data_IF_975607167027
#
_entry.id   IF_975607167027
#
_cell.length_a   1.000
_cell.length_b   1.000
_cell.length_c   1.000
_cell.angle_alpha   90.00
_cell.angle_beta   90.00
_cell.angle_gamma   90.00
#
_symmetry.space_group_name_H-M   'P 1'
#
loop_
_entity.id
_entity.type
_entity.pdbx_description
1 polymer ?
#
# COMPACT_ATOMS: atom_id res chain seq x y z
N UNK A 1 -47.29 -80.27 11.02
CA UNK A 1 -46.58 -79.95 12.08
C UNK A 1 -45.38 -79.73 11.69
N UNK A 2 -44.70 -78.55 12.15
CA UNK A 2 -43.37 -77.66 11.71
C UNK A 2 -42.88 -77.08 10.49
N UNK A 3 -42.79 -76.16 9.97
CA UNK A 3 -41.73 -75.22 10.89
C UNK A 3 -42.02 -73.53 9.98
N UNK A 4 -41.82 -72.67 11.01
CA UNK A 4 -41.74 -71.37 10.89
C UNK A 4 -40.66 -70.66 10.19
N UNK A 5 -41.02 -69.90 9.15
CA UNK A 5 -39.81 -68.44 8.79
C UNK A 5 -39.52 -68.27 7.15
N UNK A 6 -40.00 -66.91 7.26
CA UNK A 6 -39.01 -65.92 7.78
C UNK A 6 -39.41 -64.51 7.47
N UNK A 7 -39.08 -63.66 8.33
CA UNK A 7 -39.41 -62.37 8.31
C UNK A 7 -38.83 -61.56 7.21
N UNK A 8 -39.46 -60.72 6.15
CA UNK A 8 -38.31 -59.74 5.20
C UNK A 8 -37.57 -59.08 5.86
N UNK A 9 -36.21 -59.41 5.38
CA UNK A 9 -35.32 -58.78 5.25
C UNK A 9 -35.62 -56.96 4.84
N UNK A 10 -35.04 -56.09 6.06
CA UNK A 10 -34.90 -54.91 5.66
C UNK A 10 -33.85 -54.36 5.07
N UNK A 11 -33.51 -53.93 3.99
CA UNK A 11 -32.33 -53.30 3.05
C UNK A 11 -32.21 -52.12 3.64
N UNK A 12 -31.33 -52.08 4.52
CA UNK A 12 -30.12 -51.43 5.14
C UNK A 12 -30.18 -50.35 4.15
N UNK A 13 -30.65 -49.22 3.75
CA UNK A 13 -30.10 -48.38 2.75
C UNK A 13 -29.41 -46.97 3.18
N UNK A 14 -27.97 -47.15 2.85
CA UNK A 14 -27.12 -45.88 3.53
C UNK A 14 -27.10 -45.28 2.69
N UNK A 15 -27.66 -43.90 3.28
CA UNK A 15 -27.70 -42.56 2.28
C UNK A 15 -26.57 -41.82 2.56
N UNK A 16 -26.18 -41.16 1.57
CA UNK A 16 -24.90 -40.82 1.39
C UNK A 16 -25.18 -39.40 1.17
N UNK A 17 -24.70 -37.88 1.94
CA UNK A 17 -25.14 -36.72 1.90
C UNK A 17 -24.02 -35.99 1.87
N UNK A 18 -23.39 -35.48 0.37
CA UNK A 18 -21.99 -34.60 0.53
C UNK A 18 -22.44 -32.74 0.39
N UNK A 19 -22.35 -32.21 1.48
CA UNK A 19 -22.36 -31.07 1.47
C UNK A 19 -21.06 -30.71 1.00
N UNK A 20 -21.25 -29.77 -0.67
CA UNK A 20 -19.84 -28.80 -1.03
C UNK A 20 -20.47 -26.96 -0.60
N UNK A 21 -19.80 -26.33 -0.12
CA UNK A 21 -20.18 -25.22 -0.27
C UNK A 21 -18.38 -24.52 -0.79
N UNK A 22 -19.41 -23.37 -1.54
CA UNK A 22 -18.79 -22.07 -2.35
C UNK A 22 -17.74 -21.69 -1.17
N UNK A 23 -16.39 -21.11 -1.25
CA UNK A 23 -16.18 -20.84 0.02
C UNK A 23 -15.20 -19.45 -0.82
N UNK A 24 -15.23 -19.05 -1.81
CA UNK A 24 -15.18 -17.62 -2.48
C UNK A 24 -13.91 -17.67 -2.54
N UNK A 25 -13.13 -18.85 -2.92
CA UNK A 25 -11.70 -18.85 -3.87
C UNK A 25 -11.83 -18.89 -5.33
N UNK A 26 -12.53 -19.10 -5.54
CA UNK A 26 -12.65 -19.45 -7.14
C UNK A 26 -14.28 -19.28 -7.89
N UNK A 27 -14.90 -18.65 -8.41
CA UNK A 27 -16.33 -18.74 -8.70
C UNK A 27 -16.60 -20.58 -9.15
N UNK A 28 -15.93 -21.37 -9.56
CA UNK A 28 -15.63 -22.72 -10.32
C UNK A 28 -15.18 -23.89 -9.10
N UNK A 29 -15.11 -22.94 -8.38
CA UNK A 29 -14.13 -24.36 -7.43
C UNK A 29 -15.04 -24.59 -6.13
N UNK A 30 -15.62 -25.63 -5.82
CA UNK A 30 -16.45 -25.80 -4.67
C UNK A 30 -15.55 -26.88 -3.82
N UNK A 31 -15.52 -26.30 -2.31
CA UNK A 31 -14.94 -27.20 -1.46
C UNK A 31 -16.12 -27.98 -0.75
N UNK A 32 -15.16 -29.22 -0.31
CA UNK A 32 -16.52 -30.13 0.11
C UNK A 32 -16.16 -29.92 1.79
N UNK A 33 -16.93 -29.28 2.75
CA UNK A 33 -16.92 -29.40 3.92
C UNK A 33 -17.36 -30.11 4.63
N UNK A 34 -18.45 -31.18 4.86
CA UNK A 34 -18.64 -32.32 5.14
C UNK A 34 -19.40 -33.48 4.24
N UNK A 35 -19.06 -34.60 4.92
CA UNK A 35 -19.41 -35.84 4.37
C UNK A 35 -20.83 -36.46 5.60
N UNK A 36 -21.75 -36.67 5.09
CA UNK A 36 -22.78 -37.22 6.35
C UNK A 36 -23.32 -38.45 5.61
N UNK A 37 -23.24 -39.40 6.66
CA UNK A 37 -23.16 -40.81 6.04
C UNK A 37 -24.30 -41.02 7.18
N UNK A 38 -25.29 -41.61 6.76
CA UNK A 38 -26.43 -42.20 7.66
C UNK A 38 -27.04 -43.75 7.33
N UNK A 39 -27.12 -44.69 7.93
CA UNK A 39 -27.33 -45.79 7.96
C UNK A 39 -28.74 -46.10 9.11
N UNK A 40 -29.11 -47.03 9.18
CA UNK A 40 -30.19 -47.48 9.81
C UNK A 40 -29.97 -47.19 11.33
N UNK A 41 -28.74 -47.54 11.54
CA UNK A 41 -28.35 -47.70 13.03
C UNK A 41 -26.93 -46.72 13.30
N UNK A 42 -26.55 -46.03 12.34
CA UNK A 42 -25.54 -44.88 12.76
C UNK A 42 -25.53 -43.61 11.91
N UNK A 43 -25.65 -42.61 12.58
CA UNK A 43 -25.27 -41.55 11.76
C UNK A 43 -23.75 -40.93 12.10
N UNK A 44 -22.62 -40.37 11.18
CA UNK A 44 -21.91 -39.98 10.83
C UNK A 44 -21.43 -38.53 10.33
N UNK A 45 -21.21 -37.76 10.80
CA UNK A 45 -20.46 -36.19 10.04
C UNK A 45 -18.89 -36.08 10.10
N UNK A 46 -18.96 -36.14 8.86
CA UNK A 46 -16.83 -35.91 8.83
C UNK A 46 -17.02 -34.90 8.45
N UNK A 47 -16.36 -33.98 8.77
CA UNK A 47 -15.79 -32.49 7.92
C UNK A 47 -14.47 -33.39 7.17
N UNK A 48 -14.73 -32.52 6.21
CA UNK A 48 -13.38 -32.55 4.88
C UNK A 48 -12.41 -31.41 5.78
N UNK A 49 -11.43 -31.64 5.94
CA UNK A 49 -9.91 -30.57 5.80
C UNK A 49 -9.37 -30.62 7.19
N UNK A 50 -8.20 -30.04 7.42
CA UNK A 50 -7.89 -29.98 8.86
C UNK A 50 -7.87 -28.37 9.26
N UNK A 51 -8.55 -28.24 10.32
CA UNK A 51 -8.93 -26.55 10.82
C UNK A 51 -8.24 -25.75 10.60
N UNK A 52 -6.71 -26.56 11.07
CA UNK A 52 -5.69 -25.57 10.81
C UNK A 52 -5.26 -25.22 8.83
N UNK A 53 -5.43 -25.82 8.32
CA UNK A 53 -5.53 -25.31 6.67
C UNK A 53 -6.35 -24.54 6.97
N UNK A 54 -7.59 -24.85 7.26
CA UNK A 54 -8.53 -23.62 6.87
C UNK A 54 -8.43 -22.13 7.07
N UNK A 55 -8.43 -22.67 8.57
CA UNK A 55 -7.61 -20.88 9.40
C UNK A 55 -6.96 -20.64 8.40
N UNK A 56 -5.87 -20.76 8.24
CA UNK A 56 -4.26 -20.48 7.47
C UNK A 56 -4.85 -19.77 5.96
N UNK A 57 -5.59 -20.66 5.46
CA UNK A 57 -6.17 -20.15 3.91
C UNK A 57 -7.04 -19.39 4.17
N UNK A 58 -7.95 -18.98 5.13
CA UNK A 58 -9.10 -18.02 5.58
C UNK A 58 -7.88 -16.88 5.94
N UNK A 59 -6.77 -17.05 6.78
CA UNK A 59 -6.17 -15.67 7.12
C UNK A 59 -5.42 -15.33 5.70
N UNK A 60 -4.46 -15.86 5.07
CA UNK A 60 -3.70 -15.70 3.82
C UNK A 60 -5.05 -15.00 2.59
N UNK A 61 -6.06 -15.10 2.88
CA UNK A 61 -7.15 -14.81 2.07
C UNK A 61 -7.58 -13.33 2.15
N UNK A 62 -7.05 -12.33 4.13
CA UNK A 62 -7.12 -11.30 3.96
C UNK A 62 -6.22 -10.49 3.42
N UNK A 63 -5.47 -11.44 3.04
CA UNK A 63 -4.11 -10.48 2.65
C UNK A 63 -4.16 -10.34 0.93
N UNK A 64 -4.66 -11.52 0.02
CA UNK A 64 -4.49 -11.53 -1.45
C UNK A 64 -5.47 -11.79 -1.80
N UNK A 65 -5.89 -11.28 -3.25
CA UNK A 65 -6.59 -11.04 -4.12
C UNK A 65 -7.79 -12.19 -4.18
N UNK A 66 -8.99 -12.13 -4.20
CA UNK A 66 -9.32 -13.83 -5.01
C UNK A 66 -8.83 -14.00 -6.20
N UNK A 67 -8.54 -15.30 -7.07
CA UNK A 67 -8.06 -15.76 -8.11
C UNK A 67 -7.01 -15.33 -8.50
N UNK A 68 -5.88 -14.84 -7.36
CA UNK A 68 -4.25 -14.98 -7.32
C UNK A 68 -3.61 -15.98 -8.20
N UNK A 69 -2.62 -16.04 -8.47
CA UNK A 69 -1.97 -15.27 -9.13
C UNK A 69 -2.99 -14.58 -10.50
N UNK A 70 -3.76 -15.23 -10.67
CA UNK A 70 -4.03 -15.09 -12.22
C UNK A 70 -5.39 -13.86 -12.32
N UNK A 71 -5.81 -13.29 -11.00
CA UNK A 71 -6.65 -12.26 -11.05
C UNK A 71 -5.73 -10.87 -10.66
N UNK A 72 -4.18 -10.52 -11.03
CA UNK A 72 -4.14 -9.71 -11.23
C UNK A 72 -2.47 -9.58 -12.06
N UNK A 73 -1.72 -8.67 -12.72
CA UNK A 73 -0.88 -8.46 -13.17
C UNK A 73 0.43 -8.67 -12.60
N UNK A 74 1.16 -9.10 -13.52
CA UNK A 74 2.32 -10.10 -12.87
C UNK A 74 3.35 -9.24 -12.41
N UNK A 75 3.51 -7.63 -12.66
CA UNK A 75 4.00 -6.56 -11.58
C UNK A 75 3.53 -6.41 -10.39
N UNK A 76 2.39 -7.15 -9.79
CA UNK A 76 1.69 -6.65 -8.38
C UNK A 76 2.56 -7.06 -6.89
N UNK A 77 3.22 -8.38 -7.78
CA UNK A 77 4.04 -9.25 -6.29
C UNK A 77 5.28 -8.03 -5.88
N UNK A 78 5.70 -8.05 -7.41
CA UNK A 78 6.94 -7.29 -7.11
C UNK A 78 6.96 -5.61 -6.94
N UNK A 79 5.95 -4.66 -6.84
CA UNK A 79 5.62 -3.96 -6.33
C UNK A 79 5.41 -3.34 -5.24
N UNK A 80 4.21 -4.69 -4.63
CA UNK A 80 3.60 -4.41 -3.23
C UNK A 80 4.99 -5.02 -1.94
N UNK A 81 5.62 -5.84 -2.77
CA UNK A 81 7.22 -5.89 -1.56
C UNK A 81 7.97 -4.73 -1.75
N UNK A 82 8.03 -3.79 -2.55
CA UNK A 82 9.13 -2.61 -1.96
C UNK A 82 7.67 -1.37 -1.52
N UNK A 83 6.65 -1.29 -1.68
CA UNK A 83 5.48 -0.69 -1.22
C UNK A 83 5.38 -1.00 0.49
N UNK A 84 5.20 -2.09 0.18
CA UNK A 84 5.27 -2.59 2.04
C UNK A 84 6.50 -2.23 2.89
N UNK A 85 7.94 -2.18 1.89
CA UNK A 85 8.95 -1.77 2.70
C UNK A 85 9.22 -0.19 3.15
N UNK A 86 8.65 0.19 1.63
CA UNK A 86 8.28 1.79 1.76
C UNK A 86 7.29 2.22 2.91
N UNK A 87 6.59 1.87 3.02
CA UNK A 87 5.34 1.85 4.22
C UNK A 87 6.30 1.72 5.70
N UNK A 88 7.13 0.57 5.90
CA UNK A 88 7.54 0.26 6.96
C UNK A 88 8.15 1.17 7.25
N UNK A 89 9.11 1.44 6.73
CA UNK A 89 10.15 3.36 6.47
C UNK A 89 9.31 4.26 7.42
N UNK A 90 8.13 4.57 6.37
CA UNK A 90 7.06 5.35 7.10
C UNK A 90 6.48 5.57 7.96
N UNK A 91 6.33 4.40 8.38
CA UNK A 91 5.40 4.48 10.00
C UNK A 91 6.31 4.54 10.96
N UNK A 92 7.72 3.83 11.18
CA UNK A 92 8.74 3.97 11.75
C UNK A 92 9.41 5.34 12.19
N UNK A 93 9.53 6.52 10.67
CA UNK A 93 9.93 7.95 10.64
C UNK A 93 8.72 8.86 11.29
N UNK A 94 7.31 7.91 11.46
CA UNK A 94 6.52 9.02 12.18
C UNK A 94 6.01 8.80 13.38
N UNK A 95 6.50 7.78 14.19
CA UNK A 95 7.01 7.75 15.34
C UNK A 95 7.87 8.83 16.20
N UNK A 96 9.15 8.83 14.95
CA UNK A 96 10.24 9.69 15.64
C UNK A 96 9.60 11.37 15.42
N UNK A 97 8.93 11.52 14.23
CA UNK A 97 8.26 12.79 13.74
C UNK A 97 7.39 13.17 14.50
N UNK A 98 6.42 12.34 14.99
CA UNK A 98 5.64 12.87 16.02
C UNK A 98 5.89 12.72 17.34
N UNK A 99 7.09 12.21 18.08
CA UNK A 99 7.84 12.16 19.24
C UNK A 99 8.54 13.75 19.16
N UNK A 100 8.89 14.28 18.16
CA UNK A 100 9.41 15.31 18.14
C UNK A 100 8.15 16.22 17.97
N UNK A 101 7.47 16.49 17.03
CA UNK A 101 6.19 17.74 17.46
C UNK A 101 5.50 17.37 18.64
N UNK A 102 4.96 16.37 19.10
CA UNK A 102 4.44 16.66 20.90
C UNK A 102 5.22 17.20 21.63
N UNK A 103 6.83 16.92 21.59
CA UNK A 103 7.87 17.59 22.85
C UNK A 103 7.64 19.26 21.94
N UNK A 104 7.62 19.55 20.94
CA UNK A 104 7.49 21.25 20.38
C UNK A 104 5.98 21.93 20.36
N UNK A 105 4.77 21.23 20.51
CA UNK A 105 3.06 21.81 21.36
C UNK A 105 3.87 21.81 23.19
N UNK A 106 5.01 21.45 23.50
CA UNK A 106 5.12 21.38 25.32
C UNK A 106 3.96 20.49 26.13
N UNK A 107 4.01 19.33 25.06
CA UNK A 107 3.17 18.03 25.92
C UNK A 107 3.80 17.64 26.84
N UNK A 108 3.89 17.86 28.29
CA UNK A 108 4.60 17.71 29.67
C UNK A 108 5.10 18.96 30.45
N UNK A 109 4.96 20.29 29.37
CA UNK A 109 5.35 21.51 29.94
C UNK A 109 4.34 22.05 30.61
N UNK A 110 4.71 23.15 31.74
CA UNK A 110 3.44 23.44 32.78
C UNK A 110 3.31 24.64 32.26
N UNK A 111 3.92 25.34 31.32
CA UNK A 111 3.53 26.52 30.65
C UNK A 111 2.65 26.73 29.16
N UNK A 112 2.61 25.33 29.03
CA UNK A 112 1.70 25.12 27.61
C UNK A 112 -0.08 24.71 28.30
N UNK A 113 -0.53 25.52 26.95
CA UNK A 113 -2.20 25.56 27.43
C UNK A 113 -2.88 25.03 27.12
N UNK A 114 -3.78 24.11 26.87
CA UNK A 114 -4.82 23.05 26.40
C UNK A 114 -5.29 23.88 24.84
N UNK A 115 -5.80 25.09 24.90
CA UNK A 115 -6.37 25.97 24.52
C UNK A 115 -5.38 26.49 23.02
N UNK A 116 -4.48 26.41 23.44
CA UNK A 116 -3.19 27.11 22.96
C UNK A 116 -3.01 26.42 21.72
N UNK A 117 -2.35 24.98 22.48
CA UNK A 117 -2.09 23.75 21.73
C UNK A 117 -3.43 23.69 20.51
N UNK A 118 -4.65 23.56 20.92
CA UNK A 118 -5.57 23.31 20.00
C UNK A 118 -5.75 24.18 18.66
N UNK A 119 -5.08 25.62 18.67
CA UNK A 119 -5.28 26.44 17.98
C UNK A 119 -4.47 26.45 17.10
N UNK A 120 -2.96 25.73 17.29
CA UNK A 120 -2.23 25.00 16.82
C UNK A 120 -2.39 24.21 15.49
N UNK A 121 -3.47 23.16 16.04
CA UNK A 121 -4.10 22.07 15.96
C UNK A 121 -4.90 22.51 14.81
N UNK A 122 -5.99 23.57 15.20
CA UNK A 122 -6.70 24.21 14.21
C UNK A 122 -5.88 24.87 12.90
N UNK A 123 -5.40 25.90 13.26
CA UNK A 123 -4.33 26.46 12.26
C UNK A 123 -3.63 25.54 10.95
N UNK A 124 -3.18 24.58 11.59
CA UNK A 124 -2.15 23.56 11.02
C UNK A 124 -3.32 22.38 10.18
N UNK A 125 -4.73 22.58 10.49
CA UNK A 125 -5.33 21.07 9.99
C UNK A 125 -6.10 22.26 8.60
N UNK A 126 -6.09 23.06 8.87
CA UNK A 126 -7.11 24.38 8.17
C UNK A 126 -6.34 24.16 6.72
N UNK A 127 -5.06 25.06 7.19
CA UNK A 127 -4.25 25.20 6.06
C UNK A 127 -3.99 23.96 5.25
N UNK A 128 -3.79 22.67 5.94
CA UNK A 128 -3.07 21.52 5.01
C UNK A 128 -4.26 21.35 4.12
N UNK A 129 -6.05 21.49 4.74
CA UNK A 129 -7.07 20.97 3.70
C UNK A 129 -7.27 22.05 2.99
N UNK A 130 -6.90 23.47 2.79
CA UNK A 130 -7.03 24.51 1.95
C UNK A 130 -6.06 24.27 0.75
N UNK A 131 -4.87 23.99 1.30
CA UNK A 131 -3.47 23.44 0.48
C UNK A 131 -3.44 22.17 -0.24
N UNK A 132 -4.66 21.14 -0.17
CA UNK A 132 -5.18 19.85 -0.74
C UNK A 132 -5.93 20.47 -1.63
N UNK A 133 -7.14 21.06 -0.82
CA UNK A 133 -8.17 21.37 -2.20
C UNK A 133 -7.55 22.54 -3.34
N UNK A 134 -6.72 23.53 -3.43
CA UNK A 134 -5.87 24.30 -4.38
C UNK A 134 -5.13 23.05 -5.38
N UNK A 135 -4.45 22.02 -4.18
CA UNK A 135 -3.37 21.25 -5.25
C UNK A 135 -4.92 20.58 -6.16
N UNK A 136 -5.68 20.04 -5.94
CA UNK A 136 -6.78 19.12 -6.30
C UNK A 136 -6.78 20.43 -7.66
N UNK A 137 -7.70 21.76 -7.27
CA UNK A 137 -8.10 22.50 -8.14
C UNK A 137 -6.89 22.29 -9.20
N UNK A 138 -5.90 22.89 -8.92
CA UNK A 138 -4.80 23.21 -10.43
C UNK A 138 -4.28 21.68 -11.24
N UNK A 139 -4.31 20.42 -10.17
CA UNK A 139 -3.47 19.66 -10.45
C UNK A 139 -4.42 18.45 -10.91
N UNK A 140 -5.62 18.24 -10.15
CA UNK A 140 -6.23 16.85 -10.11
C UNK A 140 -6.03 15.93 -11.21
N UNK A 141 -6.99 16.72 -12.97
CA UNK A 141 -6.95 16.20 -13.94
C UNK A 141 -5.92 14.80 -14.82
N UNK A 142 -4.51 15.43 -14.00
CA UNK A 142 -3.64 14.49 -14.77
C UNK A 142 -2.96 13.45 -13.71
N UNK A 143 -3.16 13.24 -12.50
CA UNK A 143 -2.09 12.78 -11.74
C UNK A 143 -2.08 11.05 -11.59
N UNK A 144 -3.45 10.85 -12.50
CA UNK A 144 -3.01 8.70 -13.20
C UNK A 144 -2.51 8.80 -14.19
N UNK A 145 -2.47 10.07 -15.23
CA UNK A 145 -1.55 9.80 -16.50
C UNK A 145 -0.21 9.87 -16.40
N UNK A 146 0.22 10.10 -15.42
CA UNK A 146 1.75 10.06 -14.80
C UNK A 146 1.86 9.48 -13.39
N UNK A 147 1.27 8.42 -13.27
CA UNK A 147 1.52 7.91 -11.86
C UNK A 147 2.47 7.40 -10.90
N UNK A 148 3.65 7.02 -11.85
CA UNK A 148 4.82 6.41 -11.49
C UNK A 148 5.62 7.67 -10.99
N UNK A 149 5.54 9.12 -11.48
CA UNK A 149 6.25 10.28 -11.22
C UNK A 149 5.20 10.72 -10.05
N UNK A 150 4.27 10.72 -10.13
CA UNK A 150 3.24 11.65 -8.83
C UNK A 150 3.68 10.54 -7.43
N UNK A 151 3.57 9.32 -7.90
CA UNK A 151 3.66 8.58 -6.77
C UNK A 151 5.43 8.76 -5.37
N UNK A 152 6.38 8.82 -7.00
CA UNK A 152 7.50 9.95 -6.47
C UNK A 152 7.44 11.33 -5.74
N UNK A 153 6.64 11.85 -6.20
CA UNK A 153 6.71 13.58 -5.55
C UNK A 153 5.87 13.48 -4.64
N UNK A 154 4.54 12.34 -4.34
CA UNK A 154 3.61 12.92 -3.17
C UNK A 154 4.63 12.17 -2.11
N UNK A 155 5.60 11.15 -2.17
CA UNK A 155 6.62 10.43 -1.06
C UNK A 155 7.54 11.47 -0.67
N UNK A 156 8.12 12.13 -1.89
CA UNK A 156 8.57 13.25 -1.44
C UNK A 156 8.03 14.23 -0.35
N UNK A 157 7.01 14.38 -0.61
CA UNK A 157 6.36 15.97 -0.14
C UNK A 157 5.53 15.48 1.36
N UNK A 158 5.86 14.00 1.40
CA UNK A 158 4.86 13.44 3.10
C UNK A 158 6.51 13.46 3.56
N UNK A 159 7.72 13.15 2.99
CA UNK A 159 9.09 13.23 3.73
C UNK A 159 9.65 14.80 4.11
N UNK A 160 8.89 15.75 3.57
CA UNK A 160 9.20 17.08 3.62
C UNK A 160 8.20 16.87 4.97
N UNK A 161 6.83 16.67 4.85
CA UNK A 161 5.81 17.00 5.68
C UNK A 161 6.71 16.34 7.24
N UNK A 162 7.01 15.00 7.31
CA UNK A 162 7.55 14.54 8.66
C UNK A 162 8.94 15.41 9.11
N UNK A 163 9.64 15.93 7.81
CA UNK A 163 10.60 16.48 7.77
C UNK A 163 10.39 18.35 8.51
N UNK A 164 9.33 18.56 8.78
CA UNK A 164 8.91 19.53 9.50
C UNK A 164 8.58 19.58 10.67
N UNK A 165 7.84 18.38 10.63
CA UNK A 165 7.51 17.78 12.08
C UNK A 165 8.91 17.99 13.39
N UNK A 166 10.13 17.18 12.76
CA UNK A 166 11.27 16.67 13.00
C UNK A 166 11.85 18.08 13.44
N UNK A 167 11.96 18.76 12.58
CA UNK A 167 12.64 20.57 12.69
C UNK A 167 11.88 21.63 13.65
N UNK A 168 10.66 21.18 13.82
CA UNK A 168 9.85 22.27 14.44
C UNK A 168 10.37 22.46 15.65
N UNK A 169 10.75 21.60 16.73
CA UNK A 169 10.99 22.00 18.14
C UNK A 169 12.39 22.84 18.64
N UNK A 170 13.25 22.72 16.85
CA UNK A 170 14.09 23.96 16.43
C UNK A 170 14.19 25.21 16.75
N UNK A 171 13.16 25.32 16.45
CA UNK A 171 12.34 26.69 15.88
C UNK A 171 11.03 27.34 16.51
N UNK A 172 10.78 27.80 18.24
CA UNK A 172 9.71 27.81 18.92
C UNK A 172 8.59 28.96 18.51
N UNK A 173 9.70 29.61 18.08
CA UNK A 173 9.06 31.19 17.48
C UNK A 173 8.49 30.93 15.97
N UNK A 174 8.81 30.19 15.12
CA UNK A 174 8.63 30.05 14.28
C UNK A 174 7.51 28.39 13.76
N UNK A 175 6.82 27.91 14.84
CA UNK A 175 7.04 26.64 15.09
C UNK A 175 5.35 26.20 13.69
N UNK A 176 4.57 27.13 14.55
CA UNK A 176 3.06 27.15 13.74
C UNK A 176 3.43 27.46 12.17
N UNK A 177 3.58 28.16 11.56
CA UNK A 177 4.30 28.19 10.34
C UNK A 177 5.42 26.95 9.58
N UNK A 178 5.83 26.56 10.54
CA UNK A 178 6.81 25.24 10.09
C UNK A 178 5.80 24.02 9.42
N UNK A 179 4.93 23.81 10.86
CA UNK A 179 4.05 22.91 10.56
C UNK A 179 3.06 22.85 9.59
N UNK A 180 2.57 23.87 9.59
CA UNK A 180 1.30 24.24 8.51
C UNK A 180 2.48 23.96 7.42
N UNK A 181 3.26 24.63 7.47
CA UNK A 181 4.22 24.06 5.56
C UNK A 181 4.01 22.46 5.67
N UNK A 182 4.34 21.52 6.58
CA UNK A 182 4.33 20.42 6.73
C UNK A 182 2.93 19.56 6.65
N UNK A 183 1.97 20.43 6.71
CA UNK A 183 0.61 19.84 6.82
C UNK A 183 0.14 20.00 5.19
N UNK A 184 0.50 21.10 4.53
CA UNK A 184 0.21 21.37 3.44
C UNK A 184 1.15 20.47 2.46
N UNK A 185 2.11 19.84 2.78
CA UNK A 185 3.21 19.14 2.08
C UNK A 185 2.06 17.63 1.73
N UNK A 186 1.70 17.29 3.70
CA UNK A 186 0.92 15.94 3.35
C UNK A 186 0.04 16.32 2.79
N UNK A 187 -0.66 17.00 2.68
CA UNK A 187 -2.32 17.32 2.20
C UNK A 187 -2.35 17.17 0.90
N UNK A 188 -1.27 17.82 -0.14
CA UNK A 188 -0.68 17.15 -1.40
C UNK A 188 -0.27 15.62 -1.64
N UNK A 189 0.07 15.33 -0.75
CA UNK A 189 0.83 14.12 -0.23
C UNK A 189 -0.60 12.97 -0.60
N UNK A 190 -1.96 13.31 0.37
CA UNK A 190 -3.13 12.73 0.42
C UNK A 190 -3.28 12.29 -0.96
N UNK A 191 -3.39 14.05 -1.73
CA UNK A 191 -4.25 13.70 -2.98
C UNK A 191 -3.57 13.21 -3.75
N UNK A 192 -2.32 13.36 -3.85
CA UNK A 192 -1.48 12.56 -4.93
C UNK A 192 -1.18 10.80 -4.84
N UNK A 193 -1.18 10.96 -3.61
CA UNK A 193 -0.94 9.51 -3.53
C UNK A 193 -2.53 8.60 -3.30
N UNK A 194 -4.09 9.18 -3.35
CA UNK A 194 -4.81 8.67 -3.63
C UNK A 194 -5.02 8.28 -4.81
N UNK A 195 -4.84 9.55 -5.55
CA UNK A 195 -5.34 9.59 -7.16
C UNK A 195 -4.18 7.98 -7.78
N UNK A 196 -3.35 8.20 -7.68
CA UNK A 196 -2.24 7.52 -8.11
C UNK A 196 -2.19 5.76 -7.25
N UNK A 197 -2.87 5.75 -6.07
CA UNK A 197 -2.96 4.46 -5.96
C UNK A 197 -4.42 3.71 -6.49
N UNK A 198 -5.22 4.85 -6.92
CA UNK A 198 -6.73 4.42 -7.40
C UNK A 198 -6.39 4.08 -8.79
N UNK A 199 -5.25 4.72 -9.72
CA UNK A 199 -5.31 3.97 -11.12
C UNK A 199 -3.92 3.03 -10.75
N UNK A 200 -3.59 2.55 -10.04
CA UNK A 200 -2.36 1.16 -9.84
C UNK A 200 -3.47 0.24 -9.19
N UNK A 201 -4.75 0.28 -8.65
CA UNK A 201 -5.56 -0.51 -8.35
C UNK A 201 -6.45 -1.06 -9.84
N UNK A 202 -6.45 -0.13 -10.59
CA UNK A 202 -7.33 -0.21 -11.88
C UNK A 202 -6.14 -0.85 -12.77
N UNK A 203 -5.26 -0.92 -13.21
CA UNK A 203 -4.03 -1.63 -13.13
C UNK A 203 -3.77 -2.61 -13.04
N UNK A 204 -3.40 -3.24 -12.03
CA UNK A 204 -3.58 -4.50 -11.08
C UNK A 204 -4.78 -5.21 -11.43
N UNK A 205 -5.91 -4.53 -11.61
CA UNK A 205 -7.13 -5.47 -11.84
C UNK A 205 -7.21 -6.11 -13.23
N UNK A 206 -7.17 -7.80 -13.13
CA UNK A 206 -7.26 -8.85 -14.66
C UNK A 206 -8.61 -9.05 -14.92
N UNK A 207 -9.61 -9.12 -13.42
CA UNK A 207 -11.09 -9.68 -13.15
C UNK A 207 -11.93 -8.72 -13.08
N UNK A 208 -11.82 -7.43 -13.37
CA UNK A 208 -13.09 -6.68 -12.68
C UNK A 208 -13.29 -6.61 -11.04
N UNK A 209 -11.90 -6.92 -10.67
CA UNK A 209 -11.99 -6.94 -9.18
C UNK A 209 -11.06 -6.03 -8.43
N UNK A 210 -10.92 -4.61 -8.64
CA UNK A 210 -10.46 -3.78 -7.95
C UNK A 210 -11.03 -3.66 -6.92
N UNK A 211 -11.77 -3.38 -6.43
CA UNK A 211 -12.55 -3.74 -5.08
C UNK A 211 -11.78 -4.37 -4.04
N UNK A 212 -11.39 -5.62 -4.31
CA UNK A 212 -11.37 -6.61 -3.73
C UNK A 212 -9.14 -6.38 -3.56
N UNK A 213 -8.87 -5.97 -4.31
CA UNK A 213 -7.60 -5.62 -4.62
C UNK A 213 -7.27 -4.38 -3.86
N UNK A 214 -8.30 -3.70 -3.83
CA UNK A 214 -8.10 -2.40 -2.73
C UNK A 214 -8.52 -2.76 -1.29
N UNK A 215 -9.29 -3.89 -1.08
CA UNK A 215 -9.42 -4.05 0.53
C UNK A 215 -8.36 -5.23 0.88
N UNK A 216 -7.01 -5.78 0.30
CA UNK A 216 -6.30 -6.23 0.40
C UNK A 216 -5.37 -5.61 0.58
N UNK A 217 -4.84 -4.28 -0.10
CA UNK A 217 -4.18 -3.96 -0.23
C UNK A 217 -3.82 -3.25 0.96
N UNK A 218 -5.27 -2.36 1.32
CA UNK A 218 -5.44 -1.75 2.83
C UNK A 218 -5.07 -2.71 4.12
N UNK A 219 -5.81 -3.97 3.70
CA UNK A 219 -5.10 -5.10 4.66
C UNK A 219 -2.96 -5.68 5.35
N UNK A 220 -2.60 -5.06 3.87
CA UNK A 220 -1.34 -5.17 4.22
C UNK A 220 -1.01 -4.21 4.62
N UNK A 221 -1.37 -2.93 4.20
CA UNK A 221 -1.12 -1.65 4.25
C UNK A 221 -1.35 -0.99 6.28
N UNK A 222 -1.80 -1.77 6.63
CA UNK A 222 -2.39 -1.78 7.94
C UNK A 222 -1.77 -2.96 8.65
N UNK A 223 -1.01 -4.26 8.13
CA UNK A 223 -0.25 -5.01 8.91
C UNK A 223 1.51 -4.06 8.92
N UNK A 224 1.44 -3.39 7.62
CA UNK A 224 2.96 -3.15 7.73
C UNK A 224 2.90 -1.58 8.85
N UNK A 225 1.54 -0.64 9.16
CA UNK A 225 1.30 0.00 9.84
C UNK A 225 1.90 -0.09 11.66
N UNK A 226 0.66 -1.71 11.51
CA UNK A 226 1.03 -1.96 12.97
C UNK A 226 2.33 -2.68 13.80
N UNK A 227 3.46 -3.18 11.99
CA UNK A 227 4.75 -3.55 12.99
C UNK A 227 5.57 -2.23 12.55
N UNK A 228 5.40 -0.84 12.02
CA UNK A 228 6.28 -0.05 11.61
C UNK A 228 6.04 1.19 12.69
N UNK A 229 4.79 0.79 13.38
CA UNK A 229 4.53 2.27 14.63
C UNK A 229 5.77 0.87 15.60
N UNK A 230 5.00 -0.38 16.12
CA UNK A 230 6.01 -1.18 17.66
C UNK A 230 7.23 -0.55 16.71
N UNK A 231 8.12 -0.77 15.82
CA UNK A 231 9.74 -1.05 15.90
C UNK A 231 9.66 0.59 15.57
N UNK A 232 8.56 1.71 15.54
CA UNK A 232 9.17 3.43 15.42
C UNK A 232 8.90 3.73 17.10
N UNK A 233 7.99 3.25 17.54
CA UNK A 233 7.98 3.16 18.97
C UNK A 233 9.44 3.26 19.64
N UNK A 234 9.39 1.74 19.68
CA UNK A 234 10.92 0.53 20.35
C UNK A 234 12.37 1.91 19.90
N UNK A 235 12.32 2.33 18.41
CA UNK A 235 13.63 2.84 18.10
C UNK A 235 13.47 4.44 18.70
N UNK A 236 12.11 5.20 18.84
CA UNK A 236 12.02 6.35 19.66
C UNK A 236 12.66 6.12 21.34
N UNK A 237 12.44 5.13 21.56
CA UNK A 237 12.85 4.91 22.78
C UNK A 237 14.11 4.52 23.37
N UNK A 238 14.93 4.23 22.28
CA UNK A 238 16.56 3.91 22.06
C UNK A 238 17.06 5.08 21.97
N UNK A 239 16.40 5.82 21.34
CA UNK A 239 17.11 6.87 21.02
C UNK A 239 16.78 8.32 21.51
N UNK A 240 15.87 8.63 22.34
CA UNK A 240 15.53 8.87 23.90
C UNK A 240 16.83 10.16 24.19
N UNK A 241 16.97 11.09 24.45
CA UNK A 241 18.19 12.01 24.69
C UNK A 241 19.03 12.18 23.77
N UNK A 242 19.16 11.20 22.57
CA UNK A 242 20.08 11.07 21.63
C UNK A 242 19.67 11.92 20.29
N UNK A 243 19.93 13.16 19.97
CA UNK A 243 19.54 13.98 18.84
C UNK A 243 20.17 13.79 17.87
N UNK A 244 20.99 13.12 17.69
CA UNK A 244 21.96 12.75 16.94
C UNK A 244 21.36 11.46 15.92
N UNK A 245 20.99 10.25 17.09
CA UNK A 245 20.55 9.13 16.65
C UNK A 245 19.52 9.15 16.34
N UNK A 246 18.41 10.02 16.50
CA UNK A 246 17.11 10.72 15.93
C UNK A 246 17.23 10.98 14.59
N UNK A 247 18.19 11.87 14.22
CA UNK A 247 18.39 12.20 12.85
C UNK A 247 19.37 11.20 12.24
N UNK A 248 19.93 10.41 12.54
CA UNK A 248 20.38 9.26 11.71
C UNK A 248 19.20 8.51 11.57
N UNK A 249 18.70 8.33 12.60
CA UNK A 249 17.79 7.17 12.29
C UNK A 249 16.61 7.40 11.01
N UNK A 250 15.86 9.37 10.95
CA UNK A 250 14.95 9.44 10.16
C UNK A 250 15.75 9.79 9.03
N UNK A 251 16.96 10.04 8.45
CA UNK A 251 17.62 10.47 7.50
C UNK A 251 17.83 9.43 6.73
N UNK A 252 18.06 8.38 7.59
CA UNK A 252 18.82 7.02 6.71
C UNK A 252 17.14 6.06 6.27
N UNK A 253 16.28 6.20 7.34
CA UNK A 253 15.37 6.20 6.75
C UNK A 253 14.05 6.31 5.31
N UNK A 254 14.56 7.74 5.64
CA UNK A 254 13.94 9.00 4.68
C UNK A 254 14.84 8.55 3.07
N UNK A 255 15.84 8.38 3.17
CA UNK A 255 16.89 7.35 1.81
C UNK A 255 16.28 6.46 1.63
N UNK A 256 16.14 5.73 2.44
CA UNK A 256 15.31 4.13 2.12
C UNK A 256 13.84 4.11 1.68
N UNK A 257 13.30 4.97 2.44
CA UNK A 257 11.93 5.46 1.74
C UNK A 257 11.93 5.47 0.16
N UNK A 258 12.40 6.99 -0.03
CA UNK A 258 12.73 6.88 -1.44
C UNK A 258 13.16 5.76 -2.47
N UNK A 259 14.21 5.56 -2.36
CA UNK A 259 14.80 3.89 -2.83
C UNK A 259 14.08 3.44 -3.04
N UNK A 260 12.91 2.50 -1.88
CA UNK A 260 11.92 1.85 -2.08
C UNK A 260 11.28 2.10 -2.99
N UNK A 261 10.27 3.63 -2.88
CA UNK A 261 9.41 3.86 -3.63
C UNK A 261 9.70 3.74 -4.94
N UNK A 262 11.11 4.38 -5.33
CA UNK A 262 11.57 4.31 -7.05
C UNK A 262 12.00 2.49 -7.16
N UNK A 263 12.20 2.06 -6.56
CA UNK A 263 12.46 0.37 -6.83
C UNK A 263 11.17 -0.20 -7.19
N UNK A 264 9.72 0.49 -6.09
CA UNK A 264 8.39 0.06 -6.84
C UNK A 264 7.91 0.50 -7.87
N UNK A 265 7.92 1.96 -8.36
CA UNK A 265 7.24 2.44 -9.33
C UNK A 265 8.44 1.75 -10.32
N UNK A 266 9.31 1.44 -10.93
CA UNK A 266 10.54 0.47 -11.47
C UNK A 266 9.53 -0.75 -11.80
N UNK A 267 9.15 -1.85 -11.09
CA UNK A 267 8.80 -2.61 -10.96
C UNK A 267 7.24 -2.86 -12.10
N UNK A 268 6.89 -1.74 -12.04
CA UNK A 268 4.99 -0.95 -12.98
C UNK A 268 5.49 -1.31 -14.53
N UNK A 269 4.15 -2.09 -14.71
CA UNK A 269 4.28 -1.59 -16.16
C UNK A 269 3.72 -1.50 -16.88
N UNK A 270 2.93 -0.23 -17.16
CA UNK A 270 1.24 0.57 -16.92
C UNK A 270 1.24 0.04 -17.86
N UNK A 271 0.18 0.22 -18.62
CA UNK A 271 -0.93 -0.15 -19.97
C UNK A 271 -1.34 1.02 -20.52
N UNK A 272 -1.84 2.22 -19.93
CA UNK A 272 -2.76 3.40 -19.96
C UNK A 272 -1.07 3.99 -21.07
N UNK A 273 -1.78 4.95 -22.00
CA UNK A 273 -0.74 5.80 -22.30
C UNK A 273 -1.05 6.77 -21.63
N UNK A 274 0.95 7.97 -21.80
CA UNK A 274 0.71 8.64 -21.63
C UNK A 274 1.79 9.53 -22.26
N UNK A 275 2.06 10.80 -22.33
CA UNK A 275 2.53 11.79 -23.62
C UNK A 275 3.89 11.16 -23.89
N UNK A 276 5.07 10.79 -22.82
CA UNK A 276 5.59 10.16 -22.82
C UNK A 276 6.26 8.50 -23.85
N UNK A 277 5.20 7.80 -23.00
CA UNK A 277 4.60 6.76 -23.70
C UNK A 277 4.74 6.71 -24.73
N UNK A 278 3.43 7.71 -25.34
CA UNK A 278 3.24 7.81 -26.64
C UNK A 278 4.30 8.00 -27.42
N UNK A 279 5.09 8.90 -27.06
CA UNK A 279 6.45 9.29 -28.04
C UNK A 279 7.33 7.88 -28.48
N UNK A 280 7.87 7.31 -26.87
CA UNK A 280 8.25 6.16 -27.07
C UNK A 280 8.17 5.14 -28.52
N UNK A 281 6.38 4.62 -28.23
CA UNK A 281 5.81 4.13 -29.30
C UNK A 281 5.81 4.68 -30.59
N UNK A 282 5.52 5.86 -30.73
CA UNK A 282 5.29 6.20 -32.33
C UNK A 282 6.61 6.26 -33.11
N UNK A 283 7.73 6.82 -31.87
CA UNK A 283 9.23 6.86 -32.44
C UNK A 283 9.45 5.58 -33.17
N UNK A 284 9.72 4.60 -32.24
CA UNK A 284 9.88 3.06 -32.47
C UNK A 284 9.34 2.69 -33.58
N UNK A 285 7.62 2.79 -33.71
CA UNK A 285 6.69 1.92 -34.76
C UNK A 285 7.03 2.78 -36.14
N UNK A 286 7.77 4.24 -35.73
CA UNK A 286 8.08 4.71 -37.46
C UNK A 286 9.53 4.49 -37.81
N UNK A 287 10.52 3.97 -36.74
CA UNK A 287 11.82 3.26 -37.40
C UNK A 287 11.72 2.18 -37.31
N UNK A 288 11.12 1.40 -37.35
CA UNK A 288 11.14 -0.55 -37.08
C UNK A 288 9.87 -0.95 -37.56
N UNK A 289 8.62 -0.17 -37.46
CA UNK A 289 7.69 -1.09 -38.25
C UNK A 289 6.72 -2.06 -37.00
N UNK A 290 7.89 -1.46 -35.73
CA UNK A 290 6.85 -2.46 -34.57
C UNK A 290 6.68 -1.73 -33.47
N UNK A 291 5.72 -2.69 -32.78
CA UNK A 291 5.13 -2.25 -31.43
C UNK A 291 5.63 -2.67 -29.94
N UNK A 292 6.02 -1.72 -29.61
CA UNK A 292 6.59 -2.40 -28.26
C UNK A 292 5.67 -2.91 -27.19
N UNK A 293 5.92 -3.75 -26.63
CA UNK A 293 5.28 -4.36 -25.44
C UNK A 293 5.03 -2.96 -23.73
N UNK A 294 4.01 -3.12 -22.92
CA UNK A 294 4.35 -2.14 -22.18
C UNK A 294 5.52 -2.14 -21.14
N UNK A 295 6.34 -3.41 -21.04
CA UNK A 295 7.31 -3.56 -20.08
C UNK A 295 8.64 -3.21 -20.76
N UNK A 296 8.54 -3.19 -22.44
CA UNK A 296 9.75 -2.56 -23.24
C UNK A 296 9.70 -1.15 -22.76
N UNK A 297 8.52 0.09 -23.24
CA UNK A 297 7.85 1.23 -22.95
C UNK A 297 8.67 1.40 -21.37
N UNK A 298 7.98 0.41 -20.29
CA UNK A 298 8.27 0.98 -19.03
C UNK A 298 10.44 1.36 -18.87
N UNK A 299 10.92 0.54 -19.43
CA UNK A 299 12.21 0.07 -19.42
C UNK A 299 12.71 1.76 -19.90
N UNK A 300 12.38 2.15 -20.60
CA UNK A 300 12.72 2.97 -21.41
C UNK A 300 12.05 4.62 -20.69
N UNK A 301 10.79 4.61 -20.24
CA UNK A 301 10.54 5.59 -19.81
C UNK A 301 11.00 5.91 -18.07
N UNK A 302 11.22 7.21 -18.50
CA UNK A 302 11.29 8.01 -17.00
C UNK A 302 10.58 8.24 -16.22
N UNK A 303 10.99 7.72 -14.84
CA UNK A 303 10.11 8.10 -13.36
C UNK A 303 10.02 9.30 -13.09
N UNK A 304 11.04 10.40 -13.29
CA UNK A 304 11.26 11.33 -12.73
C UNK A 304 10.58 12.97 -13.75
N UNK A 305 10.17 14.07 -13.33
CA UNK A 305 9.64 14.79 -14.02
C UNK A 305 10.76 15.34 -15.23
N UNK A 306 10.51 15.27 -16.17
CA UNK A 306 11.33 15.34 -17.27
C UNK A 306 12.26 16.62 -17.32
N UNK A 307 11.81 17.91 -16.62
CA UNK A 307 12.83 19.02 -15.84
C UNK A 307 14.05 18.50 -15.39
N UNK A 308 13.99 18.03 -14.26
CA UNK A 308 14.48 17.09 -13.62
C UNK A 308 15.65 15.99 -13.93
N UNK A 309 15.57 15.40 -15.13
CA UNK A 309 15.89 14.59 -15.56
C UNK A 309 16.77 14.86 -16.65
N UNK A 310 15.94 16.19 -17.65
CA UNK A 310 16.87 17.14 -18.25
C UNK A 310 17.96 18.04 -17.60
N UNK A 311 18.02 18.17 -16.41
CA UNK A 311 18.92 18.80 -15.82
C UNK A 311 20.50 17.68 -15.08
N UNK A 312 19.71 16.58 -14.70
CA UNK A 312 21.00 15.68 -14.38
C UNK A 312 21.09 14.90 -15.21
N UNK A 313 20.55 14.79 -16.56
CA UNK A 313 21.52 14.03 -17.91
C UNK A 313 22.74 15.89 -18.73
N UNK A 314 22.45 17.00 -18.21
CA UNK A 314 23.11 18.45 -18.69
C UNK A 314 24.37 18.54 -17.67
N UNK A 315 24.22 17.88 -16.41
CA UNK A 315 24.83 17.84 -15.48
C UNK A 315 25.93 16.61 -15.40
N UNK A 316 25.53 15.17 -16.17
CA UNK A 316 26.25 13.61 -15.96
C UNK A 316 27.06 14.31 -17.28
N UNK A 317 26.76 15.10 -18.77
CA UNK A 317 27.60 15.04 -19.51
C UNK A 317 28.38 16.11 -19.36
N UNK A 318 28.54 17.14 -18.78
CA UNK A 318 29.40 18.29 -17.99
C UNK A 318 30.22 17.63 -17.08
N UNK A 319 30.13 16.78 -16.84
CA UNK A 319 31.24 15.77 -15.29
C UNK A 319 32.41 14.80 -16.38
N UNK A 320 32.09 14.22 -17.46
CA UNK A 320 32.11 13.82 -18.50
C UNK A 320 33.42 14.37 -19.13
N UNK A 321 32.97 15.97 -19.33
CA UNK A 321 33.78 16.58 -20.13
C UNK A 321 34.90 17.24 -19.14
N UNK A 322 35.26 16.59 -18.39
CA UNK A 322 36.52 17.31 -17.34
C UNK A 322 37.70 16.25 -17.15
#
# INVERSE_FOLDING_TARGET
>A
MESISAFPHVSNKTSLLRLEEWNGSSPTKLSKTFTIKASSSSFSIQRSGARFTHLWTRFLQAFVPEGFPSSVTPDYVPFQIWDLLQGLSTYIRTMLSTQALLSAIGVGEKSATVIGATFQWFLRDLTGMLGGILFTFYQGSNLDSNAKMWRLVADLMNDLGMLMDLISPLFPSAFVFIVCLGSISRSFTGVASGATRAALTQHFALQDNAADISAKEGSQETVATMIGMALGMLVARITIGHPLAIWFSFLSLTLFHMYANYRAVRCLALNSLNPERSSILLQHFSETGQVLSPKQVSSQEHVLPNKLTSWISKKANSLDTK
#
